data_IF_612646113458
#
_entry.id   IF_612646113458
#
_cell.length_a   1.000
_cell.length_b   1.000
_cell.length_c   1.000
_cell.angle_alpha   90.00
_cell.angle_beta   90.00
_cell.angle_gamma   90.00
#
_symmetry.space_group_name_H-M   'P 1'
#
loop_
_entity.id
_entity.type
_entity.pdbx_description
1 polymer ?
#
# COMPACT_ATOMS: atom_id res chain seq x y z
N UNK A 1 4.77 8.22 -15.98
CA UNK A 1 5.71 7.87 -17.07
C UNK A 1 6.41 6.52 -17.08
N UNK A 2 6.17 5.66 -17.79
CA UNK A 2 6.47 4.28 -18.15
C UNK A 2 7.64 3.97 -17.67
N UNK A 3 8.22 3.10 -16.58
CA UNK A 3 9.53 2.68 -15.90
C UNK A 3 10.35 2.09 -17.06
N UNK A 4 11.50 2.21 -17.38
CA UNK A 4 12.15 1.76 -17.81
C UNK A 4 13.63 0.45 -17.45
N UNK A 5 14.23 -0.38 -18.09
CA UNK A 5 15.12 -0.91 -17.65
C UNK A 5 16.15 -0.34 -17.52
N UNK A 6 16.68 1.22 -18.09
CA UNK A 6 17.70 1.64 -18.36
C UNK A 6 17.39 2.67 -16.52
N UNK A 7 15.98 2.44 -15.99
CA UNK A 7 15.65 3.42 -14.61
C UNK A 7 16.06 2.51 -13.86
N UNK A 8 16.24 1.53 -13.96
CA UNK A 8 16.37 0.02 -12.61
C UNK A 8 17.78 0.27 -12.89
N UNK A 9 18.75 0.05 -13.60
CA UNK A 9 20.28 0.38 -14.29
C UNK A 9 20.52 1.44 -13.03
N UNK A 10 20.15 2.47 -13.16
CA UNK A 10 20.28 3.64 -12.54
C UNK A 10 20.30 3.39 -11.09
N UNK A 11 18.91 2.61 -10.67
CA UNK A 11 19.12 2.87 -9.24
C UNK A 11 19.81 1.77 -8.63
N UNK A 12 19.92 0.99 -9.76
CA UNK A 12 20.94 -0.05 -9.40
C UNK A 12 22.95 0.21 -8.92
N UNK A 13 23.11 1.62 -9.56
CA UNK A 13 24.32 2.11 -9.95
C UNK A 13 25.17 0.58 -10.72
N UNK A 14 24.29 0.15 -11.66
CA UNK A 14 25.24 -0.97 -12.67
C UNK A 14 24.40 -0.28 -13.96
N UNK A 15 25.58 -0.89 -14.68
CA UNK A 15 25.50 -0.72 -16.48
C UNK A 15 23.87 -1.03 -16.54
N UNK A 16 23.30 -0.62 -17.48
CA UNK A 16 21.95 -1.06 -18.24
C UNK A 16 22.06 -2.16 -19.10
N UNK A 17 21.31 -3.19 -19.19
CA UNK A 17 21.63 -4.69 -20.04
C UNK A 17 21.60 -4.40 -21.11
N UNK A 18 22.41 -4.94 -22.17
CA UNK A 18 22.47 -4.48 -23.38
C UNK A 18 21.26 -4.85 -23.95
N UNK A 19 20.61 -3.97 -24.95
CA UNK A 19 19.14 -3.82 -25.84
C UNK A 19 19.46 -5.42 -26.48
N UNK A 20 18.12 -5.74 -26.43
CA UNK A 20 17.52 -7.38 -26.53
C UNK A 20 17.75 -8.30 -25.94
N UNK A 21 18.72 -8.06 -24.60
CA UNK A 21 19.48 -9.16 -24.06
C UNK A 21 17.76 -9.90 -23.18
N UNK A 22 18.12 -11.11 -23.10
CA UNK A 22 17.41 -11.75 -22.07
C UNK A 22 17.22 -11.31 -20.71
N UNK A 23 18.05 -10.77 -20.02
CA UNK A 23 18.40 -10.03 -18.84
C UNK A 23 17.24 -8.77 -19.14
N UNK A 24 17.48 -7.75 -19.92
CA UNK A 24 16.63 -6.86 -20.47
C UNK A 24 15.21 -7.30 -20.47
N UNK A 25 14.78 -7.55 -21.59
CA UNK A 25 13.36 -8.89 -21.66
C UNK A 25 13.07 -9.14 -20.32
N UNK A 26 13.82 -9.77 -19.43
CA UNK A 26 13.38 -10.12 -18.04
C UNK A 26 12.69 -9.19 -17.04
N UNK A 27 14.00 -7.78 -17.07
CA UNK A 27 13.10 -7.01 -16.29
C UNK A 27 11.87 -6.17 -16.37
N UNK A 28 11.96 -5.82 -18.18
CA UNK A 28 10.51 -5.50 -18.75
C UNK A 28 9.27 -6.25 -18.74
N UNK A 29 9.34 -7.84 -18.26
CA UNK A 29 8.42 -8.49 -17.81
C UNK A 29 8.20 -8.31 -15.97
N UNK A 30 8.99 -7.97 -15.62
CA UNK A 30 8.89 -7.45 -14.17
C UNK A 30 8.48 -6.41 -13.90
N UNK A 31 8.23 -5.39 -15.11
CA UNK A 31 8.29 -4.21 -14.52
C UNK A 31 6.70 -4.51 -15.03
N UNK A 32 6.06 -5.15 -15.97
CA UNK A 32 4.59 -5.53 -16.34
C UNK A 32 4.42 -6.18 -14.98
N UNK A 33 4.33 -7.25 -14.62
CA UNK A 33 4.20 -7.67 -13.05
C UNK A 33 3.60 -6.81 -12.00
N UNK A 34 4.69 -5.69 -12.04
CA UNK A 34 4.38 -5.03 -10.86
C UNK A 34 3.35 -4.36 -11.00
N UNK A 35 3.31 -3.27 -12.55
CA UNK A 35 2.31 -3.10 -13.35
C UNK A 35 1.01 -3.06 -12.80
N UNK A 36 0.81 -4.21 -13.70
CA UNK A 36 -0.56 -5.53 -13.17
C UNK A 36 -0.73 -5.78 -11.75
N UNK A 37 -0.07 -5.87 -10.92
CA UNK A 37 -0.22 -6.14 -9.92
C UNK A 37 -1.03 -4.84 -8.90
N UNK A 38 -0.39 -3.96 -9.32
CA UNK A 38 -1.09 -2.60 -9.07
C UNK A 38 -2.17 -2.04 -9.60
N UNK A 39 -2.48 -2.48 -10.35
CA UNK A 39 -3.69 -2.46 -11.55
C UNK A 39 -5.03 -3.38 -10.76
N UNK A 40 -4.54 -4.11 -10.83
CA UNK A 40 -5.37 -5.25 -10.19
C UNK A 40 -5.89 -4.70 -8.66
N UNK A 41 -5.16 -4.83 -7.70
CA UNK A 41 -5.25 -4.17 -6.71
C UNK A 41 -6.08 -2.72 -6.26
N UNK A 42 -5.57 -1.90 -7.58
CA UNK A 42 -6.47 -0.50 -7.39
C UNK A 42 -7.96 -0.88 -7.72
N UNK A 43 -8.36 -1.87 -8.60
CA UNK A 43 -9.42 -1.89 -9.35
C UNK A 43 -10.75 -2.94 -8.14
N UNK A 44 -9.64 -3.54 -7.48
CA UNK A 44 -10.85 -4.36 -6.20
C UNK A 44 -11.05 -3.44 -5.21
N UNK A 45 -10.76 -2.12 -5.35
CA UNK A 45 -11.61 -0.20 -4.35
C UNK A 45 -12.67 -0.48 -5.11
N UNK A 46 -13.73 -0.19 -4.61
CA UNK A 46 -14.79 0.87 -4.83
C UNK A 46 -15.07 1.94 -4.59
N UNK A 47 -15.38 2.99 -4.65
CA UNK A 47 -14.88 3.31 -6.36
C UNK A 47 -13.24 2.97 -6.46
N UNK A 48 -12.69 2.63 -7.32
CA UNK A 48 -11.16 2.51 -7.98
C UNK A 48 -10.40 3.75 -7.25
N UNK A 49 -9.11 3.83 -6.37
CA UNK A 49 -8.23 4.59 -5.81
C UNK A 49 -7.76 5.35 -7.27
N UNK A 50 -7.62 6.81 -6.90
CA UNK A 50 -6.80 7.76 -8.06
C UNK A 50 -5.71 7.36 -7.72
N UNK A 51 -4.35 7.22 -8.42
CA UNK A 51 -3.02 7.23 -8.08
C UNK A 51 -2.39 7.79 -9.07
N UNK A 52 -1.40 8.50 -8.30
CA UNK A 52 -0.69 9.80 -8.80
C UNK A 52 0.16 8.60 -9.78
N UNK A 53 0.54 8.92 -11.03
CA UNK A 53 1.34 8.32 -12.33
C UNK A 53 3.06 8.36 -11.34
N UNK A 54 3.52 9.06 -10.80
CA UNK A 54 4.55 9.70 -10.25
C UNK A 54 4.84 8.63 -8.85
N UNK A 55 3.79 8.44 -8.74
CA UNK A 55 3.96 7.66 -7.32
C UNK A 55 3.81 5.82 -7.91
N UNK A 56 3.63 5.50 -8.48
CA UNK A 56 3.21 4.36 -9.44
C UNK A 56 4.93 4.09 -9.88
N UNK A 57 5.17 4.62 -10.91
CA UNK A 57 6.43 5.04 -11.22
C UNK A 57 7.43 4.56 -10.19
N UNK A 58 7.37 5.39 -8.81
CA UNK A 58 8.20 4.94 -7.94
C UNK A 58 8.44 3.60 -7.32
N UNK A 59 6.76 2.93 -6.82
CA UNK A 59 7.02 1.73 -6.30
C UNK A 59 6.99 0.94 -7.50
N UNK A 60 7.14 0.60 -8.39
CA UNK A 60 7.24 0.20 -9.42
C UNK A 60 9.03 -0.16 -9.94
N UNK A 61 9.52 1.07 -10.21
CA UNK A 61 10.70 0.76 -10.14
C UNK A 61 11.54 0.15 -8.86
N UNK A 62 10.99 0.66 -7.81
CA UNK A 62 11.80 0.16 -6.44
C UNK A 62 11.56 -1.29 -6.03
N UNK A 63 10.46 -1.80 -6.02
CA UNK A 63 9.83 -3.47 -6.66
C UNK A 63 10.80 -3.76 -6.88
N UNK A 64 11.06 -3.68 -8.71
CA UNK A 64 12.02 -4.54 -9.51
C UNK A 64 13.40 -4.31 -8.84
N UNK A 65 13.66 -3.33 -8.54
CA UNK A 65 14.99 -3.17 -7.75
C UNK A 65 15.26 -4.39 -6.70
N UNK A 66 14.29 -4.41 -6.16
CA UNK A 66 14.29 -5.16 -4.68
C UNK A 66 14.16 -6.64 -5.13
N UNK A 67 13.47 -6.98 -5.73
CA UNK A 67 13.30 -8.56 -6.51
C UNK A 67 14.69 -8.41 -7.60
N UNK A 68 15.51 -7.32 -8.03
CA UNK A 68 16.82 -7.86 -8.72
C UNK A 68 17.76 -8.46 -7.66
N UNK A 69 17.65 -7.72 -6.28
CA UNK A 69 18.70 -7.87 -5.72
C UNK A 69 18.38 -9.44 -4.93
N UNK A 70 17.28 -9.60 -4.73
CA UNK A 70 16.89 -10.79 -3.77
C UNK A 70 15.51 -11.44 -4.89
N UNK A 71 16.09 -11.69 -5.62
CA UNK A 71 14.95 -12.71 -6.55
C UNK A 71 14.05 -14.20 -5.79
N UNK A 72 15.05 -14.67 -4.48
CA UNK A 72 14.85 -15.32 -3.96
C UNK A 72 15.09 -15.33 -2.53
N UNK A 73 13.63 -14.89 -1.83
CA UNK A 73 13.91 -14.59 -0.25
C UNK A 73 13.77 -15.76 0.77
N UNK A 74 14.77 -16.54 0.57
CA UNK A 74 14.92 -17.65 1.93
C UNK A 74 16.17 -16.87 2.75
N UNK A 75 15.03 -16.60 3.81
CA UNK A 75 15.57 -15.97 5.03
C UNK A 75 15.65 -17.29 6.11
N UNK A 76 17.28 -17.56 6.34
CA UNK A 76 17.49 -19.04 7.22
C UNK A 76 17.71 -17.74 8.52
N UNK A 77 16.78 -18.25 9.72
CA UNK A 77 16.96 -17.93 11.15
C UNK A 77 18.18 -19.15 11.81
N UNK A 78 18.62 -18.86 12.16
CA UNK A 78 19.76 -19.84 13.14
C UNK A 78 19.70 -19.48 14.34
N UNK A 79 19.02 -20.30 15.31
CA UNK A 79 18.93 -20.06 16.96
C UNK A 79 20.01 -21.10 17.75
N UNK A 80 20.91 -20.02 18.05
CA UNK A 80 21.95 -20.96 18.64
C UNK A 80 21.55 -21.00 20.27
N UNK A 81 21.27 -21.50 20.78
CA UNK A 81 21.26 -22.22 22.63
C UNK A 81 22.09 -23.54 23.08
N UNK A 82 23.33 -22.79 23.84
CA UNK A 82 24.95 -23.57 24.67
C UNK A 82 25.44 -24.67 23.88
N UNK A 83 24.33 -25.75 23.36
CA UNK A 83 24.94 -27.29 23.04
C UNK A 83 24.39 -27.63 22.02
N UNK A 84 23.55 -26.68 21.07
CA UNK A 84 22.76 -27.11 19.84
C UNK A 84 22.95 -25.95 19.05
N UNK A 85 22.31 -26.12 17.72
CA UNK A 85 21.60 -24.77 16.90
C UNK A 85 20.83 -25.13 16.31
N UNK A 86 19.79 -24.73 16.00
CA UNK A 86 18.45 -24.77 15.14
C UNK A 86 18.29 -23.93 14.43
N UNK A 87 18.26 -24.04 12.86
CA UNK A 87 17.91 -23.38 11.83
C UNK A 87 17.09 -23.56 11.34
N UNK A 88 16.22 -22.69 11.24
CA UNK A 88 14.75 -22.56 10.38
C UNK A 88 14.67 -22.02 9.08
N UNK A 89 14.77 -22.28 7.80
CA UNK A 89 14.70 -21.39 6.60
C UNK A 89 13.42 -21.05 6.28
N UNK A 90 12.89 -19.68 6.25
CA UNK A 90 11.73 -19.58 5.67
C UNK A 90 11.69 -18.69 4.62
N UNK A 91 11.16 -19.71 3.06
CA UNK A 91 11.05 -19.80 1.53
C UNK A 91 9.84 -19.21 1.21
N UNK A 92 9.75 -17.16 1.44
CA UNK A 92 8.22 -17.13 0.91
C UNK A 92 7.89 -16.58 -0.64
N UNK A 93 9.25 -16.96 -1.27
CA UNK A 93 9.35 -16.55 -2.58
C UNK A 93 8.91 -17.74 -3.27
N UNK A 94 7.75 -16.83 -3.91
CA UNK A 94 7.07 -17.41 -5.61
C UNK A 94 7.78 -17.48 -6.85
N UNK A 95 9.26 -16.73 -6.75
CA UNK A 95 9.58 -16.29 -8.05
C UNK A 95 9.14 -15.30 -8.39
N UNK A 96 8.37 -14.53 -7.86
CA UNK A 96 7.88 -13.55 -8.74
C UNK A 96 7.89 -11.85 -8.24
N UNK A 97 7.87 -10.99 -8.83
CA UNK A 97 7.92 -9.74 -8.36
C UNK A 97 6.86 -9.55 -7.18
N UNK A 98 7.43 -8.82 -6.08
CA UNK A 98 6.46 -8.26 -4.90
C UNK A 98 6.34 -6.81 -4.63
N UNK A 99 5.33 -6.21 -4.43
CA UNK A 99 4.91 -4.82 -4.37
C UNK A 99 4.49 -4.40 -2.69
N UNK A 100 4.91 -5.54 -1.84
CA UNK A 100 4.03 -5.33 -0.57
C UNK A 100 4.60 -4.54 0.39
N UNK A 101 5.35 -3.88 0.16
CA UNK A 101 6.27 -2.44 0.83
C UNK A 101 5.30 -1.01 0.42
N UNK A 102 4.66 -1.04 -0.54
CA UNK A 102 4.80 0.09 -1.25
C UNK A 102 3.31 0.49 -0.87
N UNK A 103 2.32 -0.70 -1.14
CA UNK A 103 0.89 -0.32 -0.93
C UNK A 103 0.59 0.57 0.15
N UNK A 104 0.82 0.97 1.20
CA UNK A 104 0.79 2.45 2.02
C UNK A 104 1.18 3.94 1.46
N UNK A 105 1.95 3.60 0.93
CA UNK A 105 2.43 4.60 -0.01
C UNK A 105 1.95 4.87 -0.71
N UNK A 106 1.33 4.02 -1.71
CA UNK A 106 0.10 3.75 -2.82
C UNK A 106 -1.05 4.31 -2.28
N UNK A 107 -1.10 4.31 -0.68
CA UNK A 107 -2.92 4.07 -0.82
C UNK A 107 -3.55 2.94 -1.22
N UNK A 108 -3.04 2.54 -1.17
CA UNK A 108 -3.51 0.71 -1.75
C UNK A 108 -3.83 -0.26 -0.75
N UNK A 109 -3.16 -0.69 0.44
CA UNK A 109 -3.66 -0.80 1.46
C UNK A 109 -4.97 -1.25 2.06
N UNK A 110 -5.23 -1.85 2.71
CA UNK A 110 -6.63 -1.88 3.32
C UNK A 110 -6.39 -1.55 5.01
N UNK A 111 -6.92 -0.28 4.82
CA UNK A 111 -7.31 -0.29 6.23
C UNK A 111 -7.39 -0.63 7.26
N UNK A 112 -6.08 -1.15 7.71
CA UNK A 112 -6.10 -1.87 8.61
C UNK A 112 -7.00 -1.60 9.88
N UNK A 113 -8.61 -2.76 9.93
CA UNK A 113 -9.38 -2.77 10.93
C UNK A 113 -8.67 -3.02 12.05
N UNK A 114 -7.25 -2.38 12.71
CA UNK A 114 -6.97 -1.88 14.28
C UNK A 114 -8.38 -1.84 14.89
N UNK A 115 -8.53 -2.28 15.45
CA UNK A 115 -10.26 -1.44 16.11
C UNK A 115 -9.78 -0.40 16.52
N UNK A 116 -8.94 0.37 16.92
CA UNK A 116 -8.26 1.82 17.13
C UNK A 116 -7.12 2.32 15.84
N UNK A 117 -7.85 2.80 15.04
CA UNK A 117 -6.95 3.91 14.20
C UNK A 117 -8.03 5.29 14.44
N UNK A 118 -7.78 6.16 14.88
CA UNK A 118 -8.54 7.62 14.69
C UNK A 118 -7.58 8.12 13.68
N UNK A 119 -8.43 8.38 12.65
CA UNK A 119 -7.81 9.01 11.38
C UNK A 119 -8.08 10.80 12.02
N UNK A 120 -7.05 11.45 11.72
CA UNK A 120 -6.90 12.91 12.11
C UNK A 120 -7.03 14.05 10.71
N UNK A 121 -7.71 13.33 9.98
CA UNK A 121 -8.12 13.96 8.89
C UNK A 121 -9.31 14.75 9.13
N UNK A 122 -9.94 15.62 9.97
CA UNK A 122 -10.93 15.91 10.43
C UNK A 122 -12.24 16.47 9.26
N UNK A 123 -12.88 15.45 8.92
CA UNK A 123 -14.41 15.97 8.54
C UNK A 123 -15.22 16.58 9.55
N UNK A 124 -14.93 17.89 9.45
CA UNK A 124 -15.68 18.91 10.04
C UNK A 124 -17.07 18.36 9.66
N UNK A 125 -18.22 17.60 10.47
CA UNK A 125 -19.37 17.25 10.43
C UNK A 125 -20.07 18.89 10.82
N UNK A 126 -20.02 19.01 9.70
CA UNK A 126 -21.35 20.64 9.64
C UNK A 126 -22.53 20.02 10.44
N UNK A 127 -22.58 20.75 11.82
CA UNK A 127 -23.78 20.73 12.51
C UNK A 127 -24.83 21.00 11.42
N UNK A 128 -26.26 20.22 10.49
CA UNK A 128 -27.33 20.86 9.54
C UNK A 128 -27.98 21.16 10.94
N UNK A 129 -28.65 22.19 9.98
CA UNK A 129 -29.84 23.16 11.15
C UNK A 129 -31.07 22.27 11.54
N UNK A 130 -31.38 21.07 10.73
CA UNK A 130 -32.37 20.15 10.79
C UNK A 130 -31.67 19.48 12.08
N UNK A 131 -30.71 19.63 13.06
CA UNK A 131 -30.12 18.06 13.58
C UNK A 131 -30.39 18.73 15.22
N UNK A 132 -31.08 20.00 15.09
CA UNK A 132 -31.74 20.49 16.41
C UNK A 132 -33.08 20.47 16.28
N UNK A 133 -34.03 20.35 15.47
CA UNK A 133 -35.44 20.54 14.93
C UNK A 133 -36.11 19.34 15.83
N UNK A 134 -35.70 18.06 15.91
CA UNK A 134 -35.98 16.96 15.58
C UNK A 134 -36.51 16.83 17.42
N UNK A 135 -35.57 17.75 18.85
CA UNK A 135 -35.58 17.33 19.90
C UNK A 135 -35.73 18.58 19.99
N UNK A 136 -36.47 19.99 19.84
CA UNK A 136 -37.54 20.83 20.37
C UNK A 136 -36.06 21.87 20.64
N UNK A 137 -35.33 21.87 19.98
CA UNK A 137 -34.02 23.20 19.91
C UNK A 137 -32.78 23.53 20.96
N UNK A 138 -33.28 22.36 22.14
CA UNK A 138 -32.34 22.78 23.10
C UNK A 138 -30.95 21.38 22.84
N UNK A 139 -31.43 20.46 22.46
CA UNK A 139 -30.26 19.29 21.99
C UNK A 139 -30.29 18.98 20.60
N UNK A 140 -29.14 18.62 20.16
CA UNK A 140 -29.06 17.82 18.33
C UNK A 140 -29.55 16.59 19.06
N UNK A 141 -30.29 15.68 17.87
CA UNK A 141 -30.22 14.43 17.70
C UNK A 141 -28.82 13.96 17.83
N UNK A 142 -27.85 14.09 17.33
CA UNK A 142 -26.44 13.89 17.13
C UNK A 142 -25.83 13.70 17.97
N UNK A 143 -26.17 14.72 19.14
CA UNK A 143 -25.36 14.69 20.60
C UNK A 143 -24.05 15.54 20.96
N UNK A 144 -24.30 16.26 19.67
CA UNK A 144 -23.40 17.70 19.79
C UNK A 144 -23.33 18.42 21.32
N UNK A 145 -24.44 18.51 21.96
CA UNK A 145 -23.94 19.72 23.04
C UNK A 145 -23.71 19.04 24.38
N UNK A 146 -23.81 17.68 24.27
CA UNK A 146 -23.51 16.58 25.42
C UNK A 146 -22.10 16.12 25.11
N UNK A 147 -21.91 16.27 24.17
CA UNK A 147 -19.92 14.97 23.74
C UNK A 147 -19.03 16.44 23.04
N UNK A 148 -19.77 17.81 23.22
CA UNK A 148 -18.71 18.43 21.69
C UNK A 148 -18.55 18.15 20.19
N UNK A 149 -19.01 16.86 19.95
CA UNK A 149 -18.92 16.83 18.96
C UNK A 149 -19.86 15.48 18.57
N UNK A 150 -20.44 15.53 17.31
CA UNK A 150 -21.18 14.52 17.10
C UNK A 150 -21.10 12.96 17.10
N UNK A 151 -22.24 12.25 17.89
CA UNK A 151 -21.83 10.80 18.41
C UNK A 151 -22.36 9.94 17.69
N UNK A 152 -23.62 10.25 16.94
CA UNK A 152 -24.29 9.66 15.61
C UNK A 152 -24.89 10.58 14.61
N UNK A 153 -23.69 10.20 14.05
CA UNK A 153 -24.20 10.34 12.04
C UNK A 153 -23.49 9.74 11.14
N UNK A 154 -24.08 8.70 10.75
CA UNK A 154 -24.06 7.20 10.02
C UNK A 154 -25.73 7.34 9.18
N UNK A 155 -26.12 8.24 8.69
CA UNK A 155 -27.19 8.43 7.71
C UNK A 155 -26.47 8.54 6.55
N UNK A 156 -26.70 7.48 5.33
CA UNK A 156 -26.43 8.12 3.76
C UNK A 156 -27.82 9.35 3.33
N UNK A 157 -27.94 9.47 2.62
CA UNK A 157 -28.72 10.57 1.97
C UNK A 157 -29.96 10.06 1.54
#
# INVERSE_FOLDING_TARGET
>A
MAVTPSMIAVALGQAAPEPGSVTEQQWEMWIADAEMLIEDRRTSFTPPRELSEAKVDYAVREAVVSHVKKPDDATQVTVSVDDGSTSKTFQSGKGRVTVDGWWDFLGLSDAVSGAFSVDMLGFANVHLPWCASMFGALYCSCGVDIAGTPIYEGGEP
#
